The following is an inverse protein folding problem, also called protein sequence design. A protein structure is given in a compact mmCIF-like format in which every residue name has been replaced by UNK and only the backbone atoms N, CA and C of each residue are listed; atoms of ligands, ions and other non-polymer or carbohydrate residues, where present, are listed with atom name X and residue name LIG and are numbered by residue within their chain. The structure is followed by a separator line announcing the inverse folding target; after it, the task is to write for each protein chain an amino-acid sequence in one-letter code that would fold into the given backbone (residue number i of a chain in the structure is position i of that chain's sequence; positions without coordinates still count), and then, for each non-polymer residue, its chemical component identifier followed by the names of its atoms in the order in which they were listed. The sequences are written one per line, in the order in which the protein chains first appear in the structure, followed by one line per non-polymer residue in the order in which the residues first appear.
data_IF_760795672775
#
_entry.id   IF_760795672775
#
_cell.length_a   1.000
_cell.length_b   1.000
_cell.length_c   1.000
_cell.angle_alpha   90.00
_cell.angle_beta   90.00
_cell.angle_gamma   90.00
#
_symmetry.space_group_name_H-M   'P 1'
#
loop_
_entity.id
_entity.type
_entity.pdbx_description
1 polymer ?
#
# COMPACT_ATOMS: atom_id res chain seq x y z
N UNK A 1 -3.90 52.49 68.36
CA UNK A 1 -2.85 51.46 68.58
C UNK A 1 -2.71 50.55 67.44
N UNK A 2 -1.35 50.49 66.93
CA UNK A 2 -1.51 50.07 65.34
C UNK A 2 -1.54 48.57 66.09
N UNK A 3 -2.30 47.48 65.33
CA UNK A 3 -2.40 45.93 65.32
C UNK A 3 -1.09 45.38 64.96
N UNK A 4 -0.58 44.54 66.25
CA UNK A 4 0.51 44.06 65.68
C UNK A 4 0.33 42.67 64.87
N UNK A 5 0.47 42.76 63.93
CA UNK A 5 0.61 41.36 62.82
C UNK A 5 1.19 40.35 63.22
N UNK A 6 -0.25 39.62 63.19
CA UNK A 6 0.42 37.80 63.75
C UNK A 6 1.53 37.81 62.56
N UNK A 7 2.68 36.72 63.84
CA UNK A 7 3.54 36.58 63.29
C UNK A 7 3.52 34.56 63.79
N UNK A 8 3.43 33.63 62.74
CA UNK A 8 3.34 32.77 63.23
C UNK A 8 4.31 32.18 63.75
N UNK A 9 3.96 30.89 64.41
CA UNK A 9 5.48 30.27 65.49
C UNK A 9 6.21 29.83 64.50
N UNK A 10 7.25 29.55 64.67
CA UNK A 10 8.77 29.21 63.89
C UNK A 10 8.70 27.61 63.71
N UNK A 11 7.88 27.05 64.27
CA UNK A 11 7.57 25.51 64.23
C UNK A 11 6.78 26.18 62.93
N UNK A 12 5.82 26.51 62.63
CA UNK A 12 4.49 26.18 61.49
C UNK A 12 5.50 26.69 60.39
N UNK A 13 6.14 27.40 60.47
CA UNK A 13 7.24 28.15 59.42
C UNK A 13 8.06 26.73 58.88
N UNK A 14 8.58 26.16 60.01
CA UNK A 14 9.28 24.74 59.68
C UNK A 14 8.49 24.07 58.80
N UNK A 15 7.25 23.55 59.07
CA UNK A 15 6.18 22.35 59.30
C UNK A 15 5.99 22.51 57.73
N UNK A 16 5.60 24.23 57.04
CA UNK A 16 5.11 24.62 56.25
C UNK A 16 6.17 24.26 54.83
N UNK A 17 7.17 24.49 55.19
CA UNK A 17 8.55 24.38 54.37
C UNK A 17 9.02 22.68 54.12
N UNK A 18 8.66 21.97 55.26
CA UNK A 18 8.99 20.82 55.50
C UNK A 18 8.08 20.30 53.86
N UNK A 19 6.40 20.29 54.17
CA UNK A 19 5.66 20.00 53.32
C UNK A 19 6.00 20.60 51.98
N UNK A 20 6.11 21.75 51.76
CA UNK A 20 6.39 22.08 50.40
C UNK A 20 7.27 21.53 49.57
N UNK A 21 8.38 20.79 50.60
CA UNK A 21 9.31 20.17 50.11
C UNK A 21 9.11 18.75 49.49
N UNK A 22 8.22 18.32 50.48
CA UNK A 22 7.63 16.97 50.41
C UNK A 22 7.14 16.99 49.19
N UNK A 23 6.04 17.87 48.75
CA UNK A 23 5.32 18.12 47.78
C UNK A 23 5.90 18.30 46.35
N UNK A 24 7.23 19.26 46.47
CA UNK A 24 7.83 19.48 45.50
C UNK A 24 8.57 18.42 44.76
N UNK A 25 9.34 17.16 45.91
CA UNK A 25 10.01 16.16 45.07
C UNK A 25 9.06 15.36 45.02
N UNK A 26 7.56 15.22 45.52
CA UNK A 26 6.80 14.09 44.87
C UNK A 26 6.14 14.82 43.44
N UNK A 27 5.94 15.99 43.21
CA UNK A 27 5.89 16.54 41.61
C UNK A 27 6.82 16.38 41.05
N UNK A 28 8.38 16.08 41.21
CA UNK A 28 9.68 16.02 40.71
C UNK A 28 9.57 14.40 40.20
N UNK A 29 9.01 13.72 41.29
CA UNK A 29 9.12 12.23 40.98
C UNK A 29 7.83 12.04 40.02
N UNK A 30 7.32 12.46 39.89
CA UNK A 30 5.93 12.39 39.09
C UNK A 30 5.96 12.84 37.69
N UNK A 31 6.74 14.04 37.61
CA UNK A 31 6.90 14.42 36.48
C UNK A 31 8.67 13.49 35.69
N UNK A 32 9.31 12.80 36.61
CA UNK A 32 10.28 12.55 35.97
C UNK A 32 9.94 10.81 36.12
N UNK A 33 8.82 10.41 36.24
CA UNK A 33 7.89 8.79 35.86
C UNK A 33 7.11 9.61 34.55
N UNK A 34 6.42 10.53 34.18
CA UNK A 34 5.62 10.76 33.45
C UNK A 34 6.49 10.58 31.62
N UNK A 35 7.78 11.45 32.03
CA UNK A 35 8.78 12.06 31.27
C UNK A 35 9.69 10.68 30.57
N UNK A 36 9.95 10.53 31.51
CA UNK A 36 11.01 9.14 31.42
C UNK A 36 10.44 7.91 30.76
N UNK A 37 9.21 7.64 31.39
CA UNK A 37 8.77 6.11 31.16
C UNK A 37 7.68 5.76 29.83
N UNK A 38 7.44 6.97 29.09
CA UNK A 38 6.29 7.43 27.94
C UNK A 38 7.79 6.72 26.82
N UNK A 39 7.34 5.44 26.29
CA UNK A 39 7.48 5.74 24.71
C UNK A 39 7.73 6.68 23.52
N UNK A 40 8.79 7.30 23.48
CA UNK A 40 8.66 8.39 22.61
C UNK A 40 10.06 8.20 21.48
N UNK A 41 9.79 8.73 20.30
CA UNK A 41 10.86 9.09 19.18
C UNK A 41 10.42 9.72 18.30
N UNK A 42 11.62 11.00 17.81
CA UNK A 42 11.66 11.48 16.85
C UNK A 42 11.70 11.40 15.74
N UNK A 43 12.42 9.74 15.54
CA UNK A 43 12.84 9.12 13.67
C UNK A 43 11.47 8.40 13.41
N UNK A 44 10.46 8.82 13.16
CA UNK A 44 9.11 8.53 12.87
C UNK A 44 9.52 8.81 10.87
N UNK A 45 9.10 8.03 10.20
CA UNK A 45 9.40 8.36 8.77
C UNK A 45 8.39 8.00 8.31
N UNK A 46 6.96 8.77 7.25
CA UNK A 46 5.84 8.80 6.49
C UNK A 46 7.04 7.58 5.64
N UNK A 47 5.65 6.30 5.46
CA UNK A 47 6.34 5.63 4.57
C UNK A 47 4.68 5.33 3.57
N UNK A 48 4.73 4.82 1.97
CA UNK A 48 3.64 4.72 1.33
C UNK A 48 3.79 3.82 -0.12
N UNK A 49 3.01 2.80 -0.17
CA UNK A 49 3.48 1.93 -1.52
C UNK A 49 2.97 3.01 -2.44
N UNK A 50 4.47 2.69 -3.64
CA UNK A 50 4.14 2.86 -4.80
C UNK A 50 3.69 1.86 -5.80
N UNK A 51 2.78 2.18 -6.68
CA UNK A 51 2.67 1.12 -7.91
C UNK A 51 3.52 1.24 -8.88
N UNK A 52 4.44 0.47 -9.53
CA UNK A 52 5.00 0.77 -10.95
C UNK A 52 4.02 -0.02 -11.88
N UNK A 53 3.53 1.05 -12.74
CA UNK A 53 2.53 0.56 -13.66
C UNK A 53 3.79 0.35 -15.44
N UNK A 54 3.48 -0.83 -15.52
CA UNK A 54 4.08 -1.32 -16.81
C UNK A 54 2.86 -1.59 -17.53
N UNK A 55 2.86 -1.46 -18.95
CA UNK A 55 1.75 -2.04 -19.89
C UNK A 55 2.14 -3.39 -19.95
N UNK A 56 1.67 -4.61 -20.49
CA UNK A 56 1.46 -6.13 -20.66
C UNK A 56 1.46 -6.26 -22.22
N UNK A 57 1.17 -5.06 -23.24
CA UNK A 57 1.87 -5.37 -24.85
C UNK A 57 2.71 -4.01 -24.80
N UNK A 58 3.25 -4.09 -26.19
CA UNK A 58 4.13 -3.36 -26.84
C UNK A 58 3.95 -2.53 -27.53
N UNK A 59 4.08 -0.71 -27.73
CA UNK A 59 3.89 -0.24 -28.59
C UNK A 59 3.69 1.07 -28.75
N UNK A 60 3.28 2.21 -29.72
CA UNK A 60 3.46 3.71 -29.70
C UNK A 60 1.89 4.01 -28.81
N UNK A 61 2.26 4.95 -27.83
CA UNK A 61 1.33 5.77 -26.87
C UNK A 61 0.76 6.73 -27.64
N UNK A 62 -0.66 6.34 -28.35
CA UNK A 62 -1.31 7.76 -29.01
C UNK A 62 -1.89 8.62 -28.26
N UNK A 63 -2.13 8.23 -27.21
CA UNK A 63 -2.81 9.07 -26.18
C UNK A 63 -2.33 9.26 -24.72
N UNK A 64 -2.29 10.63 -23.81
CA UNK A 64 -1.65 10.38 -22.93
C UNK A 64 -2.87 11.19 -21.78
N UNK A 65 -3.44 10.59 -20.61
CA UNK A 65 -4.44 11.57 -20.30
C UNK A 65 -3.83 11.96 -18.67
N UNK A 66 -2.89 11.77 -18.29
CA UNK A 66 -1.69 12.29 -17.18
C UNK A 66 -0.89 13.36 -17.46
N UNK A 67 -0.76 13.78 -16.19
CA UNK A 67 0.97 14.69 -16.11
C UNK A 67 1.16 14.44 -14.84
N UNK A 68 2.31 14.87 -14.66
CA UNK A 68 3.25 14.43 -13.22
C UNK A 68 2.01 15.36 -12.30
N UNK A 69 2.16 14.71 -11.01
CA UNK A 69 1.54 15.22 -9.73
C UNK A 69 0.07 15.03 -9.83
N UNK A 70 -0.84 15.00 -11.37
CA UNK A 70 -1.87 14.70 -11.26
C UNK A 70 -2.31 13.26 -10.59
N UNK A 71 -3.88 14.00 -9.92
CA UNK A 71 -4.16 12.88 -9.11
C UNK A 71 -5.47 12.00 -10.33
N UNK A 72 -5.30 10.67 -10.29
CA UNK A 72 -6.19 9.59 -10.62
C UNK A 72 -6.59 8.43 -9.97
N UNK A 73 -7.55 8.08 -10.39
CA UNK A 73 -8.36 7.06 -9.43
C UNK A 73 -8.30 5.77 -10.30
N UNK A 74 -8.84 4.69 -9.22
CA UNK A 74 -8.36 3.13 -9.90
C UNK A 74 -9.46 3.10 -10.77
N UNK A 75 -8.82 2.54 -11.57
CA UNK A 75 -9.67 2.02 -13.28
C UNK A 75 -9.46 3.46 -14.13
N UNK A 76 -9.13 4.62 -13.89
CA UNK A 76 -8.91 5.76 -14.61
C UNK A 76 -8.10 5.31 -15.91
N UNK A 77 -8.51 5.78 -16.86
CA UNK A 77 -7.06 5.18 -18.56
C UNK A 77 -6.06 6.49 -18.01
N UNK A 78 -4.47 5.60 -17.67
CA UNK A 78 -3.38 6.51 -17.60
C UNK A 78 -3.48 6.63 -19.41
N UNK A 79 -3.02 6.17 -20.07
CA UNK A 79 -2.42 6.32 -21.16
C UNK A 79 -2.99 5.09 -22.03
N UNK A 80 -3.05 5.33 -23.93
CA UNK A 80 -3.28 4.29 -24.83
C UNK A 80 -2.50 3.77 -25.75
N UNK A 81 -1.68 2.67 -26.07
CA UNK A 81 -0.96 2.23 -26.98
C UNK A 81 -2.11 1.64 -28.48
N UNK A 82 -1.13 2.35 -29.66
CA UNK A 82 -1.97 2.08 -30.89
C UNK A 82 -2.69 0.49 -30.78
N UNK A 83 -3.78 1.03 -30.79
CA UNK A 83 -4.78 -0.50 -31.07
C UNK A 83 -5.02 -1.37 -32.53
N UNK A 84 -4.49 -0.25 -33.25
CA UNK A 84 -4.95 -0.73 -35.01
C UNK A 84 -4.24 -2.25 -35.49
N UNK A 85 -2.56 -2.75 -34.40
CA UNK A 85 -2.39 -3.59 -34.83
C UNK A 85 -3.14 -4.95 -34.20
N UNK A 86 -3.39 -4.91 -32.81
CA UNK A 86 -4.10 -5.45 -31.73
C UNK A 86 -5.51 -5.76 -32.61
N UNK A 87 -6.23 -4.98 -33.06
CA UNK A 87 -7.47 -4.76 -33.62
C UNK A 87 -7.09 -6.01 -34.66
N UNK A 88 -6.56 -5.39 -35.66
CA UNK A 88 -6.35 -6.62 -36.91
C UNK A 88 -5.92 -7.85 -36.64
N UNK A 89 -5.09 -8.05 -35.77
CA UNK A 89 -5.18 -9.80 -34.62
C UNK A 89 -6.37 -10.01 -34.10
N UNK A 90 -7.32 -9.61 -33.82
CA UNK A 90 -8.61 -9.96 -33.00
C UNK A 90 -9.72 -10.07 -34.44
N UNK A 91 -9.81 -9.15 -35.65
CA UNK A 91 -10.10 -9.46 -36.89
C UNK A 91 -9.76 -11.24 -37.76
N UNK A 92 -8.34 -11.21 -37.27
CA UNK A 92 -7.71 -12.31 -38.45
C UNK A 92 -8.18 -13.40 -37.47
N UNK A 93 -8.22 -13.85 -35.60
CA UNK A 93 -8.87 -14.83 -34.91
C UNK A 93 -10.20 -15.04 -35.30
N UNK A 94 -10.92 -14.13 -35.32
CA UNK A 94 -12.23 -14.10 -35.53
C UNK A 94 -12.55 -14.52 -37.29
N UNK A 95 -11.90 -14.57 -38.12
CA UNK A 95 -11.72 -15.20 -38.81
C UNK A 95 -11.48 -16.52 -39.52
N UNK A 96 -10.56 -17.22 -38.65
CA UNK A 96 -10.31 -18.23 -38.06
C UNK A 96 -10.85 -19.03 -37.66
N UNK A 97 -11.40 -18.46 -36.72
CA UNK A 97 -12.36 -19.45 -35.58
C UNK A 97 -13.78 -19.76 -36.75
N UNK A 98 -13.78 -18.52 -37.45
CA UNK A 98 -15.34 -18.48 -37.90
C UNK A 98 -15.20 -19.94 -39.43
N UNK A 99 -13.75 -19.92 -40.15
CA UNK A 99 -13.06 -20.93 -40.66
C UNK A 99 -13.27 -22.40 -40.05
N UNK A 100 -12.90 -22.43 -38.73
CA UNK A 100 -12.48 -24.22 -37.95
C UNK A 100 -14.24 -24.27 -37.96
N UNK A 101 -15.25 -23.47 -37.29
CA UNK A 101 -16.40 -23.98 -36.88
C UNK A 101 -17.17 -24.32 -38.56
N UNK A 102 -17.32 -23.54 -39.47
CA UNK A 102 -17.79 -24.02 -40.61
C UNK A 102 -17.19 -25.67 -41.02
N UNK A 103 -16.03 -25.98 -40.88
CA UNK A 103 -15.24 -26.78 -41.49
C UNK A 103 -15.64 -28.60 -40.16
N UNK A 104 -15.39 -27.62 -38.74
CA UNK A 104 -16.61 -28.54 -38.06
C UNK A 104 -17.53 -28.93 -38.05
N UNK A 105 -18.59 -28.20 -38.65
CA UNK A 105 -19.84 -28.36 -38.96
C UNK A 105 -20.28 -28.94 -39.70
N UNK A 106 -19.52 -29.27 -40.85
CA UNK A 106 -19.48 -30.09 -42.08
C UNK A 106 -18.70 -31.31 -41.50
N UNK A 107 -18.03 -31.68 -41.13
CA UNK A 107 -17.27 -32.96 -40.79
C UNK A 107 -18.51 -34.00 -39.81
N UNK A 108 -19.36 -32.96 -38.68
CA UNK A 108 -19.85 -33.33 -37.94
C UNK A 108 -21.40 -34.04 -38.42
N UNK A 109 -21.80 -32.91 -39.44
CA UNK A 109 -22.71 -33.31 -40.86
C UNK A 109 -22.31 -35.06 -41.32
N UNK A 110 -21.15 -34.89 -41.91
CA UNK A 110 -20.12 -35.82 -42.29
C UNK A 110 -20.93 -37.10 -41.55
N UNK A 111 -19.95 -37.46 -40.30
CA UNK A 111 -19.91 -38.11 -39.32
C UNK A 111 -21.91 -38.70 -38.74
N UNK A 112 -22.52 -37.78 -38.47
CA UNK A 112 -23.79 -38.49 -38.37
C UNK A 112 -24.11 -38.82 -39.86
N UNK A 113 -24.30 -38.18 -40.75
CA UNK A 113 -24.40 -39.18 -41.99
C UNK A 113 -24.25 -40.69 -42.30
N UNK A 114 -22.91 -40.54 -42.04
CA UNK A 114 -22.50 -42.18 -41.87
C UNK A 114 -22.72 -42.92 -41.11
N UNK A 115 -22.65 -42.43 -39.86
CA UNK A 115 -23.18 -43.34 -38.50
C UNK A 115 -25.02 -43.61 -38.69
N UNK A 116 -25.80 -43.17 -39.58
CA UNK A 116 -27.03 -43.58 -40.37
C UNK A 116 -27.33 -44.45 -41.01
N UNK A 117 -25.92 -44.69 -42.14
CA UNK A 117 -26.05 -45.99 -42.98
C UNK A 117 -26.03 -47.29 -42.38
N UNK A 118 -26.30 -48.14 -43.50
CA UNK A 118 -26.12 -49.46 -43.11
C UNK A 118 -25.02 -50.12 -42.94
N UNK A 119 -25.13 -51.05 -42.26
CA UNK A 119 -23.50 -52.42 -42.36
C UNK A 119 -23.08 -52.46 -43.85
N UNK A 120 -24.17 -52.19 -44.81
CA UNK A 120 -23.67 -52.93 -45.66
C UNK A 120 -23.18 -51.79 -46.46
N UNK A 121 -23.67 -50.79 -46.17
CA UNK A 121 -23.24 -49.67 -47.23
C UNK A 121 -21.87 -48.69 -46.31
N UNK A 122 -21.40 -48.64 -45.23
CA UNK A 122 -19.92 -48.34 -44.53
C UNK A 122 -19.74 -49.22 -43.42
N UNK A 123 -18.17 -49.35 -43.28
CA UNK A 123 -17.78 -50.59 -42.53
C UNK A 123 -17.65 -49.62 -41.27
N UNK A 124 -17.41 -50.47 -40.07
CA UNK A 124 -17.50 -49.67 -38.67
C UNK A 124 -16.25 -48.88 -38.44
N UNK A 125 -15.30 -49.55 -39.46
CA UNK A 125 -13.43 -48.34 -38.99
C UNK A 125 -14.32 -46.86 -40.03
N UNK A 126 -14.60 -47.50 -40.94
CA UNK A 126 -15.31 -45.78 -41.49
C UNK A 126 -15.65 -45.20 -40.95
N UNK A 127 -16.89 -45.58 -40.25
CA UNK A 127 -18.05 -44.55 -39.20
C UNK A 127 -16.99 -43.98 -38.50
N UNK A 128 -16.37 -44.88 -37.75
CA UNK A 128 -15.12 -44.88 -35.92
C UNK A 128 -14.50 -43.14 -36.86
N UNK A 129 -13.48 -43.35 -37.87
CA UNK A 129 -12.59 -42.72 -38.59
C UNK A 129 -13.23 -41.11 -38.78
N UNK A 130 -14.67 -41.69 -38.99
CA UNK A 130 -15.29 -40.07 -39.52
C UNK A 130 -15.71 -39.18 -37.86
N UNK A 131 -16.15 -40.21 -37.16
CA UNK A 131 -16.37 -39.53 -36.14
C UNK A 131 -15.44 -39.17 -35.34
N UNK A 132 -13.48 -40.09 -35.47
CA UNK A 132 -12.19 -39.25 -34.93
C UNK A 132 -11.90 -38.14 -35.15
N UNK A 133 -12.32 -37.63 -37.07
CA UNK A 133 -12.21 -36.90 -37.54
C UNK A 133 -12.72 -35.72 -37.45
N UNK A 134 -14.13 -35.90 -37.27
CA UNK A 134 -14.77 -34.72 -36.66
C UNK A 134 -14.74 -34.30 -35.28
N UNK A 135 -14.52 -35.27 -34.35
CA UNK A 135 -14.04 -34.56 -32.83
C UNK A 135 -12.09 -33.76 -33.13
N UNK A 136 -11.63 -34.58 -33.89
CA UNK A 136 -10.22 -33.29 -34.06
C UNK A 136 -10.65 -31.95 -34.87
N UNK A 137 -11.24 -31.93 -35.88
CA UNK A 137 -12.15 -30.54 -35.88
C UNK A 137 -12.61 -29.24 -34.83
N UNK A 138 -13.79 -30.11 -33.96
CA UNK A 138 -14.41 -29.75 -32.93
C UNK A 138 -12.74 -28.98 -31.58
N UNK A 139 -11.85 -30.15 -31.55
CA UNK A 139 -10.94 -29.79 -30.91
C UNK A 139 -10.03 -28.49 -31.65
N UNK A 140 -9.77 -28.22 -32.72
CA UNK A 140 -9.49 -27.23 -33.65
C UNK A 140 -10.50 -25.90 -33.30
N UNK A 141 -11.56 -26.19 -33.47
CA UNK A 141 -12.47 -24.59 -32.67
C UNK A 141 -12.39 -24.51 -31.57
N UNK A 142 -11.94 -24.78 -30.17
CA UNK A 142 -11.44 -24.81 -28.88
C UNK A 142 -10.25 -24.21 -29.04
N UNK A 143 -9.03 -24.45 -29.94
CA UNK A 143 -7.44 -24.05 -29.85
C UNK A 143 -8.16 -22.52 -30.96
N UNK A 144 -8.98 -22.70 -32.13
CA UNK A 144 -9.38 -20.98 -32.58
C UNK A 144 -9.93 -20.09 -31.33
N UNK A 145 -10.52 -20.67 -31.09
CA UNK A 145 -11.32 -19.82 -30.10
C UNK A 145 -10.62 -19.57 -28.91
N UNK A 146 -9.67 -20.52 -28.28
CA UNK A 146 -8.31 -19.70 -27.64
C UNK A 146 -7.56 -18.59 -28.01
N UNK A 147 -7.12 -18.73 -29.31
CA UNK A 147 -6.61 -17.65 -30.18
C UNK A 147 -7.25 -16.55 -29.80
N UNK A 148 -8.63 -16.79 -30.48
CA UNK A 148 -9.35 -15.12 -30.30
C UNK A 148 -9.49 -14.47 -29.14
N UNK A 149 -9.70 -15.69 -27.83
CA UNK A 149 -9.82 -14.82 -26.54
C UNK A 149 -8.28 -14.38 -26.43
N UNK A 150 -7.14 -15.00 -26.60
CA UNK A 150 -5.91 -14.13 -26.55
C UNK A 150 -5.63 -12.86 -26.96
N UNK A 151 -6.49 -12.65 -28.59
CA UNK A 151 -6.09 -11.36 -29.04
C UNK A 151 -7.15 -10.76 -28.83
N UNK A 152 -8.05 -10.62 -28.16
CA UNK A 152 -9.14 -9.81 -27.63
C UNK A 152 -8.33 -9.58 -26.00
N UNK A 153 -8.05 -10.03 -25.40
CA UNK A 153 -6.97 -9.93 -24.24
C UNK A 153 -6.08 -8.55 -24.19
N UNK A 154 -4.91 -9.48 -25.94
CA UNK A 154 -4.25 -7.92 -25.83
C UNK A 154 -4.29 -6.72 -26.32
N UNK A 155 -5.75 -6.62 -27.19
CA UNK A 155 -6.27 -5.31 -27.34
C UNK A 155 -7.04 -5.16 -26.26
N UNK A 156 -7.39 -5.58 -24.92
CA UNK A 156 -7.85 -4.90 -24.11
C UNK A 156 -6.59 -4.01 -23.25
N UNK A 157 -5.25 -4.87 -23.08
CA UNK A 157 -4.10 -4.41 -22.61
C UNK A 157 -3.56 -3.32 -23.55
N UNK A 158 -3.94 -2.71 -24.43
CA UNK A 158 -3.67 -1.30 -24.97
C UNK A 158 -3.95 -0.19 -24.39
N UNK A 159 -5.34 -0.23 -23.29
CA UNK A 159 -5.59 0.48 -22.75
C UNK A 159 -5.39 0.23 -20.83
N UNK A 160 -4.16 1.53 -20.95
CA UNK A 160 -3.50 1.08 -19.35
C UNK A 160 -4.51 2.19 -18.70
N UNK A 161 -4.82 1.12 -17.41
CA UNK A 161 -5.28 1.83 -15.88
C UNK A 161 -4.84 1.51 -15.02
N UNK A 162 -5.33 2.99 -14.38
CA UNK A 162 -4.83 3.02 -12.40
C UNK A 162 -5.28 1.87 -11.56
N UNK A 163 -4.39 0.87 -10.99
CA UNK A 163 -4.42 0.18 -10.32
C UNK A 163 -5.00 0.41 -8.97
N UNK A 164 -4.71 1.52 -8.61
CA UNK A 164 -4.71 2.54 -7.20
C UNK A 164 -5.38 3.67 -7.60
N UNK A 165 -5.93 3.94 -6.37
CA UNK A 165 -6.04 5.98 -6.16
C UNK A 165 -4.91 6.36 -5.85
N UNK A 166 -4.75 7.64 -6.74
CA UNK A 166 -3.09 8.28 -6.07
C UNK A 166 -2.67 9.27 -6.61
N UNK A 167 -1.98 9.83 -6.78
CA UNK A 167 -0.76 10.86 -7.28
C UNK A 167 -0.01 10.50 -8.25
N UNK A 168 0.36 10.56 -9.85
CA UNK A 168 1.66 10.48 -10.50
C UNK A 168 2.89 10.68 -9.75
N UNK A 169 4.04 9.87 -9.54
CA UNK A 169 4.99 10.73 -9.34
C UNK A 169 6.09 10.87 -10.04
N UNK A 170 6.09 10.02 -11.34
CA UNK A 170 6.94 9.94 -12.15
C UNK A 170 6.26 9.21 -13.63
N UNK A 171 6.39 10.36 -14.12
CA UNK A 171 5.81 10.07 -15.93
C UNK A 171 7.12 9.89 -16.68
N UNK A 172 7.54 8.69 -17.33
CA UNK A 172 8.73 8.42 -18.25
C UNK A 172 8.12 8.88 -19.57
N UNK A 173 7.06 7.92 -20.22
CA UNK A 173 6.33 8.48 -21.18
C UNK A 173 6.06 9.23 -21.74
N UNK A 174 6.38 9.66 -23.11
CA UNK A 174 5.11 10.43 -23.76
C UNK A 174 4.33 10.75 -25.29
N UNK A 175 3.19 11.44 -25.37
CA UNK A 175 2.78 10.70 -26.45
C UNK A 175 3.51 10.94 -27.69
N UNK A 176 3.20 9.70 -28.67
CA UNK A 176 4.12 9.15 -29.81
C UNK A 176 5.66 8.37 -29.22
N UNK A 177 5.62 8.04 -27.69
CA UNK A 177 6.83 7.47 -27.36
C UNK A 177 6.45 6.21 -27.63
N UNK A 178 7.45 4.88 -27.30
CA UNK A 178 6.98 3.70 -27.68
C UNK A 178 7.35 2.88 -26.20
N UNK A 179 5.74 2.20 -25.80
CA UNK A 179 5.98 1.60 -24.56
C UNK A 179 6.48 0.26 -24.70
N UNK A 180 7.18 -0.29 -23.80
CA UNK A 180 7.63 -2.10 -23.69
C UNK A 180 7.17 -2.57 -22.79
N UNK A 181 6.44 -3.29 -23.12
CA UNK A 181 5.78 -4.42 -22.01
C UNK A 181 6.80 -5.25 -21.04
N UNK A 182 6.46 -4.68 -19.98
CA UNK A 182 7.10 -5.29 -18.76
C UNK A 182 8.05 -3.87 -18.03
N UNK A 183 8.15 -3.39 -18.93
CA UNK A 183 8.98 -1.69 -18.47
C UNK A 183 7.90 -0.92 -17.43
N UNK A 184 7.88 -0.31 -16.34
CA UNK A 184 7.75 0.89 -15.91
C UNK A 184 7.39 1.98 -16.25
N UNK A 185 6.10 2.68 -16.91
CA UNK A 185 5.92 3.25 -17.92
C UNK A 185 5.74 4.56 -16.41
N UNK A 186 4.54 4.41 -15.49
CA UNK A 186 4.20 5.74 -14.96
C UNK A 186 4.36 5.22 -13.16
N UNK A 187 4.95 5.63 -12.31
CA UNK A 187 4.92 5.51 -10.67
C UNK A 187 3.91 6.58 -10.01
N UNK A 188 2.89 5.51 -9.57
CA UNK A 188 1.24 5.82 -8.58
C UNK A 188 2.31 5.70 -6.97
N UNK A 189 2.09 6.71 -6.79
CA UNK A 189 1.86 6.66 -5.16
C UNK A 189 0.64 6.46 -4.67
N UNK A 190 0.51 5.48 -4.34
CA UNK A 190 -1.32 5.18 -3.26
C UNK A 190 -1.29 5.94 -2.57
N UNK A 191 -2.69 6.77 -2.50
CA UNK A 191 -3.05 7.04 -1.44
C UNK A 191 -3.62 6.80 -0.35
N UNK A 192 -4.17 5.65 -0.52
CA UNK A 192 -4.81 4.78 0.44
C UNK A 192 -4.11 3.81 1.74
N UNK A 193 -2.48 4.32 1.33
CA UNK A 193 -1.80 3.34 1.91
C UNK A 193 -0.34 4.14 2.73
N UNK A 194 -0.77 5.08 3.32
CA UNK A 194 0.13 5.71 4.09
C UNK A 194 0.44 4.86 5.13
N UNK A 195 1.59 5.12 5.75
CA UNK A 195 1.69 4.46 7.27
C UNK A 195 3.06 5.10 7.64
N UNK A 196 3.64 5.11 9.16
CA UNK A 196 4.48 5.45 9.49
C UNK A 196 5.43 4.32 10.49
N UNK A 197 6.60 4.61 10.13
CA UNK A 197 7.97 3.65 10.23
C UNK A 197 8.73 4.46 11.46
N UNK A 198 8.15 3.90 12.59
CA UNK A 198 8.99 5.02 14.00
C UNK A 198 9.83 3.57 14.48
N UNK A 199 10.97 4.75 14.73
CA UNK A 199 12.10 3.55 15.16
C UNK A 199 12.26 3.96 16.55
N UNK A 200 12.68 3.22 17.60
CA UNK A 200 12.58 2.90 18.82
C UNK A 200 13.58 2.18 18.80
N UNK A 201 14.13 2.53 20.60
CA UNK A 201 15.17 1.81 20.82
C UNK A 201 14.73 0.60 21.78
N UNK A 202 15.61 -0.46 21.33
CA UNK A 202 15.57 -1.72 21.76
C UNK A 202 15.12 -1.51 23.51
N UNK A 203 15.84 -0.79 24.19
CA UNK A 203 15.15 -0.62 25.63
C UNK A 203 13.79 -0.27 25.65
N UNK A 204 12.88 0.22 25.33
CA UNK A 204 11.84 0.91 24.97
C UNK A 204 10.64 -0.24 24.83
N UNK A 205 11.24 -1.09 24.02
CA UNK A 205 9.96 -2.25 23.05
C UNK A 205 9.17 -3.17 24.48
N UNK A 206 9.80 -3.33 25.70
CA UNK A 206 9.35 -3.92 26.32
C UNK A 206 7.70 -3.33 26.85
N UNK A 207 7.86 -2.29 26.29
CA UNK A 207 6.29 -1.15 26.97
C UNK A 207 6.03 -1.01 25.82
N UNK A 208 5.79 -1.70 24.68
CA UNK A 208 4.68 -1.22 23.31
C UNK A 208 4.53 -2.83 22.97
N UNK A 209 2.98 -2.30 22.69
CA UNK A 209 2.63 -4.06 22.39
C UNK A 209 2.06 -3.43 21.04
N UNK A 210 1.25 -4.55 19.89
CA UNK A 210 0.44 -4.19 19.09
C UNK A 210 -0.99 -3.78 19.34
N UNK A 211 -1.37 -3.43 18.82
CA UNK A 211 -2.37 -2.24 18.85
C UNK A 211 -2.81 -1.06 20.08
N UNK A 212 -1.40 -0.72 20.57
CA UNK A 212 -1.31 0.27 21.24
C UNK A 212 -1.53 1.90 20.73
N UNK A 213 -2.05 2.77 20.92
CA UNK A 213 -2.29 3.98 20.24
C UNK A 213 -0.88 4.79 20.45
N UNK A 214 -0.94 5.56 19.34
CA UNK A 214 0.05 6.33 19.25
C UNK A 214 -0.30 7.43 18.59
N UNK A 215 0.37 8.60 19.20
CA UNK A 215 0.34 9.97 18.88
C UNK A 215 1.31 10.67 18.15
N UNK A 216 1.01 10.59 16.90
CA UNK A 216 1.85 11.39 15.53
C UNK A 216 1.83 13.00 15.38
N UNK A 217 3.02 13.71 15.71
CA UNK A 217 3.11 14.95 15.22
C UNK A 217 4.07 15.15 13.91
N UNK A 218 3.73 15.41 12.70
CA UNK A 218 5.06 15.81 11.53
C UNK A 218 5.32 17.13 11.52
N UNK A 219 6.37 16.92 11.35
CA UNK A 219 7.78 18.52 11.76
C UNK A 219 7.10 19.41 10.71
N UNK A 220 6.26 19.08 9.44
CA UNK A 220 5.59 19.99 8.99
C UNK A 220 4.38 20.50 9.23
N UNK A 221 3.71 19.71 10.29
CA UNK A 221 2.33 20.36 10.65
C UNK A 221 2.31 20.09 12.04
N UNK A 222 3.49 21.31 13.20
CA UNK A 222 3.33 21.09 14.33
C UNK A 222 2.14 21.09 15.49
N UNK A 223 1.28 21.63 14.56
CA UNK A 223 0.07 22.13 15.37
C UNK A 223 -1.07 21.55 15.12
N UNK A 224 -0.96 20.13 14.00
CA UNK A 224 -2.06 19.04 14.38
C UNK A 224 -1.17 17.95 14.37
N UNK A 225 -1.51 17.25 15.45
CA UNK A 225 -1.44 15.57 16.19
C UNK A 225 -2.88 15.02 15.37
N UNK A 226 -1.76 13.37 15.08
CA UNK A 226 -2.65 12.48 14.45
C UNK A 226 -3.03 11.45 14.84
N UNK A 227 -3.67 10.78 14.98
CA UNK A 227 -3.50 9.60 15.96
C UNK A 227 -3.79 7.96 15.06
N UNK A 228 -2.93 7.36 15.31
CA UNK A 228 -2.65 5.83 14.60
C UNK A 228 -2.26 4.84 15.93
N UNK A 229 -2.16 3.20 14.91
CA UNK A 229 -2.02 2.54 16.63
C UNK A 229 -0.59 1.62 15.70
N UNK A 230 -0.51 0.95 16.47
CA UNK A 230 1.04 0.01 16.53
C UNK A 230 0.46 -0.71 15.84
N UNK A 231 0.87 -1.42 14.60
CA UNK A 231 0.11 -2.50 13.53
C UNK A 231 1.72 -3.26 13.53
N UNK A 232 2.42 -3.17 14.33
CA UNK A 232 3.59 -4.68 14.24
C UNK A 232 4.90 -3.82 14.35
N UNK A 233 5.71 -5.07 14.88
CA UNK A 233 7.32 -4.57 15.11
C UNK A 233 8.03 -5.50 13.81
N UNK A 234 8.77 -4.60 13.30
CA UNK A 234 10.23 -4.97 12.29
C UNK A 234 10.81 -6.21 13.24
N UNK A 235 10.90 -7.13 12.14
CA UNK A 235 11.69 -8.98 13.13
C UNK A 235 12.99 -8.29 12.23
N UNK A 236 13.87 -7.81 11.69
CA UNK A 236 14.52 -7.63 11.17
C UNK A 236 15.49 -6.15 10.86
N UNK A 237 16.81 -6.39 11.69
CA UNK A 237 17.68 -5.39 11.07
C UNK A 237 18.96 -5.20 10.45
N UNK A 238 19.50 -4.93 9.62
CA UNK A 238 20.36 -5.11 9.11
C UNK A 238 21.70 -4.11 9.89
N UNK A 239 22.70 -4.90 10.25
CA UNK A 239 23.09 -4.81 11.26
C UNK A 239 24.31 -4.92 10.27
N UNK A 240 25.91 -4.12 10.66
CA UNK A 240 27.25 -4.30 9.76
C UNK A 240 28.15 -5.45 10.06
N UNK A 241 27.49 -5.67 11.65
CA UNK A 241 28.25 -6.92 12.00
C UNK A 241 27.41 -8.46 11.94
N UNK A 242 26.15 -8.27 11.21
CA UNK A 242 25.44 -9.49 10.73
C UNK A 242 25.03 -9.91 9.30
N UNK A 243 26.05 -9.11 9.03
CA UNK A 243 26.25 -9.27 7.13
C UNK A 243 26.82 -10.82 7.03
N UNK A 244 26.41 -11.50 6.67
CA UNK A 244 26.76 -12.89 5.68
C UNK A 244 28.49 -11.95 4.65
N UNK A 245 29.23 -12.35 4.84
CA UNK A 245 30.65 -12.45 4.09
C UNK A 245 30.12 -12.86 2.92
N UNK A 246 31.39 -12.75 2.18
CA UNK A 246 31.74 -13.95 0.38
C UNK A 246 31.76 -14.93 0.57
N UNK A 247 31.71 -15.47 1.61
CA UNK A 247 32.04 -17.25 2.17
C UNK A 247 31.31 -17.66 2.86
N UNK A 248 30.08 -16.85 3.36
CA UNK A 248 29.26 -17.47 4.59
C UNK A 248 29.33 -17.42 5.58
N UNK A 249 30.74 -17.03 5.91
CA UNK A 249 31.00 -16.51 7.48
C UNK A 249 30.64 -15.25 7.99
N UNK A 250 30.52 -14.94 9.22
CA UNK A 250 29.86 -14.12 10.06
C UNK A 250 31.20 -12.79 9.66
N UNK A 251 30.84 -11.72 9.57
CA UNK A 251 32.04 -10.69 8.98
C UNK A 251 32.09 -9.86 10.65
N UNK A 252 32.90 -10.19 11.46
CA UNK A 252 32.96 -9.48 12.94
C UNK A 252 33.94 -8.63 12.94
N UNK A 253 33.18 -7.61 13.11
CA UNK A 253 34.50 -5.94 13.33
C UNK A 253 34.69 -6.19 14.84
N UNK A 254 35.86 -5.56 15.12
CA UNK A 254 36.47 -5.79 16.77
C UNK A 254 35.36 -4.24 16.84
N UNK A 255 34.56 -4.38 17.57
CA UNK A 255 33.95 -3.29 18.49
C UNK A 255 34.69 -2.53 19.25
N UNK A 256 35.75 -1.65 19.70
CA UNK A 256 36.36 -1.07 20.47
C UNK A 256 35.82 0.50 21.20
N UNK A 257 34.14 0.22 21.18
CA UNK A 257 33.38 0.74 21.58
C UNK A 257 33.07 0.83 23.05
N UNK A 258 33.82 1.05 23.65
CA UNK A 258 33.17 1.80 25.69
C UNK A 258 31.26 1.41 25.77
N UNK A 259 30.90 1.84 25.44
CA UNK A 259 29.41 2.08 25.57
C UNK A 259 28.75 1.28 24.33
N UNK A 260 28.17 0.87 24.55
CA UNK A 260 26.99 -0.21 23.85
C UNK A 260 25.92 0.64 23.53
N UNK A 261 25.45 1.35 21.94
CA UNK A 261 24.44 2.21 21.82
C UNK A 261 23.10 1.13 21.32
N UNK A 262 22.38 1.15 22.01
CA UNK A 262 21.01 0.65 21.53
C UNK A 262 20.61 0.91 20.37
N UNK A 263 19.94 -0.53 19.60
CA UNK A 263 19.73 -0.73 18.43
C UNK A 263 18.33 0.07 18.07
N UNK A 264 17.99 0.43 16.86
CA UNK A 264 17.03 1.02 16.68
C UNK A 264 16.21 0.14 16.14
N UNK A 265 14.93 -0.11 16.55
CA UNK A 265 13.82 -1.26 16.06
C UNK A 265 12.76 -0.72 15.31
N UNK A 266 12.22 -0.69 13.78
CA UNK A 266 11.13 0.03 13.22
C UNK A 266 9.88 -0.68 14.45
N UNK A 267 9.34 0.23 14.33
CA UNK A 267 7.91 -0.02 14.63
C UNK A 267 6.75 0.56 13.54
N UNK A 268 6.02 -0.34 13.20
CA UNK A 268 4.73 0.34 11.80
C UNK A 268 3.56 0.69 12.77
N UNK A 269 3.33 1.89 12.42
CA UNK A 269 2.55 2.76 13.33
C UNK A 269 1.26 3.27 12.09
N UNK A 270 -0.16 2.90 12.17
CA UNK A 270 -1.38 2.65 11.13
C UNK A 270 -1.64 4.08 11.73
N UNK A 271 -2.22 4.84 10.29
CA UNK A 271 -3.10 5.97 10.91
C UNK A 271 -4.46 5.64 10.70
N UNK A 272 -4.91 6.17 12.17
CA UNK A 272 -6.58 5.94 12.23
C UNK A 272 -7.33 7.05 11.49
N UNK A 273 -6.79 8.51 10.95
CA UNK A 273 -7.46 9.31 11.01
C UNK A 273 -6.24 10.67 10.46
N UNK A 274 -6.12 11.46 9.25
CA UNK A 274 -5.53 12.33 8.75
C UNK A 274 -6.35 13.28 8.56
N UNK A 275 -5.90 15.10 9.90
CA UNK A 275 -6.89 15.68 9.52
C UNK A 275 -6.77 16.38 8.74
N UNK A 276 -7.64 17.01 7.77
CA UNK A 276 -7.52 17.83 7.11
C UNK A 276 -7.08 19.28 7.77
N UNK A 277 -5.92 20.44 7.38
CA UNK A 277 -5.54 20.16 5.59
C UNK A 277 -4.60 19.55 5.78
N UNK A 278 -3.73 18.13 6.53
CA UNK A 278 -2.60 17.79 5.89
C UNK A 278 -2.47 16.80 5.07
N UNK A 279 -1.45 17.49 4.40
CA UNK A 279 -1.08 16.51 2.52
C UNK A 279 0.21 15.57 3.16
N UNK A 280 -0.16 14.00 3.11
CA UNK A 280 0.88 13.35 3.34
C UNK A 280 1.55 13.03 2.20
N UNK A 281 2.93 13.28 2.39
CA UNK A 281 3.79 12.81 1.31
C UNK A 281 5.09 11.86 1.90
N UNK A 282 5.64 10.83 1.35
CA UNK A 282 6.53 9.52 1.69
C UNK A 282 7.37 10.43 2.14
N UNK A 283 8.17 9.90 3.11
CA UNK A 283 9.32 10.34 3.56
C UNK A 283 9.87 11.63 4.52
N UNK A 284 7.92 12.11 4.81
CA UNK A 284 7.88 13.25 5.72
C UNK A 284 8.65 12.55 7.26
N UNK A 285 9.15 13.58 8.05
CA UNK A 285 9.34 13.47 9.02
C UNK A 285 8.42 13.13 10.56
N UNK A 286 7.92 12.57 11.47
CA UNK A 286 7.16 12.17 12.62
C UNK A 286 7.73 11.91 13.46
N UNK A 287 7.42 13.06 14.48
CA UNK A 287 7.51 12.77 16.26
C UNK A 287 6.74 11.61 16.86
N UNK A 288 6.84 10.61 17.24
CA UNK A 288 6.02 9.35 17.61
C UNK A 288 5.77 8.89 19.29
N UNK A 289 5.08 9.40 19.82
CA UNK A 289 4.77 9.22 21.44
C UNK A 289 4.15 7.54 21.10
N UNK A 290 3.87 6.73 21.98
CA UNK A 290 3.17 5.80 22.15
C UNK A 290 2.66 6.03 23.71
N UNK A 291 1.44 5.85 24.00
CA UNK A 291 0.16 5.67 25.43
C UNK A 291 0.22 4.41 25.78
N UNK A 292 0.95 4.35 26.81
CA UNK A 292 0.37 2.66 27.13
C UNK A 292 -1.13 2.38 27.90
N UNK A 293 -1.33 1.61 27.36
CA UNK A 293 -2.94 0.93 27.93
C UNK A 293 -4.28 1.72 27.50
N UNK A 294 -5.54 0.92 28.03
CA UNK A 294 -6.61 1.50 27.64
C UNK A 294 -6.94 2.77 28.03
N UNK A 295 -6.36 3.19 28.35
CA UNK A 295 -6.73 4.68 28.39
C UNK A 295 -6.31 6.10 27.55
N UNK A 296 -5.65 5.40 26.54
CA UNK A 296 -5.83 6.37 25.07
C UNK A 296 -7.02 5.97 24.59
N UNK A 297 -8.03 4.47 24.88
CA UNK A 297 -8.96 4.54 24.11
C UNK A 297 -10.34 5.34 24.19
N UNK A 298 -9.93 6.04 25.61
CA UNK A 298 -11.31 6.65 26.13
C UNK A 298 -11.27 8.23 25.53
N UNK A 299 -10.00 8.56 25.39
CA UNK A 299 -10.09 10.12 24.75
C UNK A 299 -10.36 9.83 23.13
N UNK A 300 -9.87 9.02 22.52
CA UNK A 300 -10.27 8.70 21.12
C UNK A 300 -11.67 8.86 20.96
N UNK A 301 -12.48 8.03 21.69
CA UNK A 301 -13.88 8.39 21.76
C UNK A 301 -14.68 9.12 21.86
N UNK A 302 -14.11 9.99 22.99
CA UNK A 302 -14.49 11.40 23.37
C UNK A 302 -14.48 12.95 22.29
N UNK A 303 -13.21 12.53 21.19
CA UNK A 303 -12.94 13.21 20.24
C UNK A 303 -13.65 13.03 18.71
N UNK A 304 -13.69 11.45 18.43
CA UNK A 304 -14.50 10.96 17.26
C UNK A 304 -15.82 11.11 17.43
N UNK A 305 -16.51 11.16 18.65
CA UNK A 305 -17.56 11.67 18.94
C UNK A 305 -18.81 13.01 18.61
N UNK A 306 -17.36 13.92 18.89
CA UNK A 306 -17.55 15.61 18.69
C UNK A 306 -17.43 15.83 17.23
N UNK A 307 -16.67 14.99 16.32
CA UNK A 307 -16.54 15.61 14.57
C UNK A 307 -17.31 14.80 13.88
N UNK A 308 -18.15 13.93 14.11
CA UNK A 308 -19.22 13.35 13.23
C UNK A 308 -20.05 14.51 12.15
N UNK A 309 -19.61 15.56 11.98
CA UNK A 309 -19.95 16.58 11.22
C UNK A 309 -19.53 16.50 9.86
N UNK A 310 -21.22 16.58 9.11
CA UNK A 310 -20.50 16.17 7.54
C UNK A 310 -19.91 17.21 6.80
N UNK A 311 -19.79 18.39 7.73
CA UNK A 311 -18.71 19.68 7.28
C UNK A 311 -17.63 19.18 6.93
N UNK A 312 -16.65 18.56 7.38
CA UNK A 312 -15.35 18.33 7.72
C UNK A 312 -15.18 18.09 5.72
N UNK A 313 -15.76 16.43 5.22
CA UNK A 313 -15.81 15.92 4.49
C UNK A 313 -16.05 16.95 2.74
N UNK A 314 -16.85 17.86 2.90
CA UNK A 314 -16.91 19.10 1.80
C UNK A 314 -15.69 19.91 1.60
N UNK A 315 -15.23 20.12 2.87
CA UNK A 315 -13.99 21.39 3.12
C UNK A 315 -12.37 20.56 2.36
N UNK A 316 -12.76 19.26 2.72
CA UNK A 316 -11.47 18.31 2.07
C UNK A 316 -11.53 18.40 0.28
N UNK A 317 -12.97 17.99 0.07
CA UNK A 317 -12.90 18.29 -1.53
C UNK A 317 -12.54 19.13 -2.47
N UNK A 318 -12.60 20.28 -1.70
CA UNK A 318 -12.38 21.30 -1.94
C UNK A 318 -10.40 21.88 -2.28
N UNK A 319 -10.04 21.58 -1.52
CA UNK A 319 -8.45 21.45 -1.31
C UNK A 319 -8.09 20.67 -2.17
N UNK A 320 -8.30 19.61 -2.72
CA UNK A 320 -8.08 18.43 -3.32
C UNK A 320 -8.55 18.17 -4.81
N UNK A 321 -9.58 20.10 -5.47
CA UNK A 321 -9.93 19.94 -7.23
C UNK A 321 -8.77 20.96 -7.68
N UNK A 322 -7.83 21.79 -6.43
CA UNK A 322 -6.63 23.23 -7.31
C UNK A 322 -4.90 22.20 -6.80
#
# INVERSE_FOLDING_TARGET
MPARPWQPPAAFNFIATLIAFGASIGLAWMAWNYYEYAPWTRDGRVRVYTAQVAPEVSGTVVSLHITDTYFVHKGDVLFQIDPRTYENRVKQATGRLAQTKANASYLEAEATRRSQLSDLSVSAEQRQNAIGIARGANDAVLEATGALDQASLDLERTTIRSPVNGWVSDLILQQGGYATAGQPAVTLVNADSFWVVAYFDETQLPRIQVGDQAKLVLMAYPGQPMWGHVAGFGHGISVENAAPGVQGLPSVNPIFTWVRLAQRIPIRVELDDVPCPIVLSGGMTATVSIQDGPAGQADVQRQSGARHGSDAAQACDQFSRN
#
